data_IF_670484688317
#
_entry.id   IF_670484688317
#
_cell.length_a   1.000
_cell.length_b   1.000
_cell.length_c   1.000
_cell.angle_alpha   90.00
_cell.angle_beta   90.00
_cell.angle_gamma   90.00
#
_symmetry.space_group_name_H-M   'P 1'
#
loop_
_entity.id
_entity.type
_entity.pdbx_description
1 polymer ?
#
# COMPACT_ATOMS: atom_id res chain seq x y z
N UNK A 1 12.53 5.14 5.65
CA UNK A 1 13.39 4.20 5.13
C UNK A 1 13.40 4.80 3.77
N UNK A 2 12.58 4.25 2.60
CA UNK A 2 12.85 4.93 1.58
C UNK A 2 13.13 6.16 1.01
N UNK A 3 12.26 7.21 1.55
CA UNK A 3 13.08 8.80 1.56
C UNK A 3 14.67 9.00 2.04
N UNK A 4 15.23 8.13 2.97
CA UNK A 4 16.69 7.67 3.54
C UNK A 4 17.19 7.16 2.45
N UNK A 5 16.98 6.13 1.96
CA UNK A 5 17.38 5.67 1.01
C UNK A 5 17.74 6.08 -0.36
N UNK A 6 16.70 7.15 -0.75
CA UNK A 6 17.09 7.75 -1.82
C UNK A 6 17.86 9.07 -1.81
N UNK A 7 17.61 9.59 -0.11
CA UNK A 7 19.25 10.65 0.02
C UNK A 7 20.42 10.44 0.39
N UNK A 8 20.70 9.35 0.72
CA UNK A 8 21.80 8.71 1.55
C UNK A 8 22.45 7.65 0.82
N UNK A 9 21.66 7.02 -0.13
CA UNK A 9 22.02 5.78 -0.88
C UNK A 9 22.85 4.58 -0.30
N UNK A 10 22.25 4.40 1.17
CA UNK A 10 22.13 3.31 1.89
C UNK A 10 21.89 2.06 1.90
N UNK A 11 22.67 0.78 1.77
CA UNK A 11 21.61 0.18 1.13
C UNK A 11 21.17 -0.62 2.86
N UNK A 12 21.42 -0.19 3.58
CA UNK A 12 20.74 -0.78 5.11
C UNK A 12 19.12 0.13 5.54
N UNK A 13 19.27 1.24 4.78
CA UNK A 13 18.00 1.94 4.41
C UNK A 13 16.91 1.20 3.07
N UNK A 14 17.41 0.71 2.40
CA UNK A 14 16.70 -0.11 0.92
C UNK A 14 16.62 -1.84 1.84
N UNK A 15 17.58 -2.46 2.48
CA UNK A 15 16.99 -3.56 3.25
C UNK A 15 15.82 -3.48 3.77
N UNK A 16 15.68 -2.39 4.85
CA UNK A 16 14.61 -2.38 5.88
C UNK A 16 13.57 -2.26 5.14
N UNK A 17 13.34 -1.14 3.95
CA UNK A 17 12.18 -1.28 2.76
C UNK A 17 11.62 -2.49 2.69
N UNK A 18 12.86 -3.47 2.07
CA UNK A 18 12.39 -4.90 1.71
C UNK A 18 11.65 -5.58 2.62
N UNK A 19 12.36 -5.83 4.03
CA UNK A 19 11.86 -6.42 4.87
C UNK A 19 10.70 -6.00 5.91
N UNK A 20 10.15 -4.41 5.73
CA UNK A 20 8.62 -4.16 5.90
C UNK A 20 7.58 -4.72 4.94
N UNK A 21 7.73 -4.74 3.21
CA UNK A 21 7.15 -5.39 2.44
C UNK A 21 7.07 -6.67 2.74
N UNK A 22 8.08 -7.34 3.32
CA UNK A 22 8.05 -9.13 3.39
C UNK A 22 6.92 -9.24 4.90
N UNK A 23 6.71 -8.44 5.65
CA UNK A 23 6.41 -7.91 6.82
C UNK A 23 4.11 -8.09 6.54
N UNK A 24 4.30 -6.90 5.73
CA UNK A 24 3.36 -6.32 5.00
C UNK A 24 2.77 -7.38 4.35
N UNK A 25 3.16 -7.95 3.58
CA UNK A 25 2.93 -9.69 3.02
C UNK A 25 2.33 -10.20 3.68
N UNK A 26 3.15 -10.54 4.75
CA UNK A 26 2.68 -11.56 5.68
C UNK A 26 1.33 -11.27 6.77
N UNK A 27 1.08 -9.83 6.57
CA UNK A 27 0.42 -9.33 8.34
C UNK A 27 -0.61 -8.05 7.91
N UNK A 28 -0.47 -8.06 6.36
CA UNK A 28 -1.22 -6.46 6.12
C UNK A 28 -2.81 -6.80 5.57
N UNK A 29 -3.27 -7.88 5.49
CA UNK A 29 -4.46 -7.78 5.35
C UNK A 29 -5.42 -7.75 6.05
N UNK A 30 -5.75 -6.60 6.61
CA UNK A 30 -6.61 -6.17 7.91
C UNK A 30 -8.09 -6.16 7.76
N UNK A 31 -8.45 -6.96 8.79
CA UNK A 31 -10.29 -7.29 9.44
C UNK A 31 -10.58 -5.71 9.51
N UNK A 32 -9.54 -4.23 9.89
CA UNK A 32 -10.13 -3.21 10.23
C UNK A 32 -11.07 -2.26 9.22
N UNK A 33 -10.65 -2.52 7.68
CA UNK A 33 -11.03 -1.57 7.01
C UNK A 33 -10.70 -1.36 5.35
N UNK A 34 -10.98 -0.79 4.86
CA UNK A 34 -10.49 -0.37 3.12
C UNK A 34 -9.39 1.03 3.37
N UNK A 35 -9.28 1.55 4.21
CA UNK A 35 -8.59 3.21 3.48
C UNK A 35 -6.97 3.02 4.12
N UNK A 36 -6.60 4.53 3.74
CA UNK A 36 -4.97 4.06 3.76
C UNK A 36 -4.60 4.52 4.47
N UNK A 37 -4.96 4.78 6.06
CA UNK A 37 -4.68 5.35 7.32
C UNK A 37 -4.20 4.06 8.04
N UNK A 38 -4.63 2.94 7.79
CA UNK A 38 -4.59 1.52 8.80
C UNK A 38 -5.51 0.48 8.34
N UNK A 39 -5.78 0.74 7.06
CA UNK A 39 -6.63 -0.27 6.39
C UNK A 39 -5.84 -0.95 5.15
N UNK A 40 -6.65 -2.26 4.65
CA UNK A 40 -6.14 -2.94 3.08
C UNK A 40 -5.26 -1.92 2.22
N UNK A 41 -6.03 -0.80 1.83
CA UNK A 41 -4.94 -0.18 0.62
C UNK A 41 -3.89 0.74 1.08
N UNK A 42 -4.24 1.00 2.24
CA UNK A 42 -3.01 1.55 2.65
C UNK A 42 -1.67 1.39 2.98
N UNK A 43 -2.13 -0.23 3.35
CA UNK A 43 -0.91 -1.49 3.26
C UNK A 43 -0.19 -1.54 1.68
N UNK A 44 -1.05 -1.57 0.91
CA UNK A 44 -0.49 -2.02 -0.56
C UNK A 44 0.00 -1.18 -1.39
N UNK A 45 -0.23 0.53 -0.36
CA UNK A 45 1.16 1.42 -1.09
C UNK A 45 2.28 0.99 -0.82
N UNK A 46 2.34 0.36 0.16
CA UNK A 46 3.87 -0.14 0.43
C UNK A 46 4.53 -0.88 -0.95
N UNK A 47 3.82 -1.58 -1.56
CA UNK A 47 4.41 -2.61 -2.64
C UNK A 47 4.50 -1.90 -4.19
N UNK A 48 3.38 -0.35 -3.98
CA UNK A 48 3.60 0.51 -5.14
C UNK A 48 4.61 1.05 -4.89
N UNK A 49 5.19 1.77 -3.67
CA UNK A 49 6.52 2.15 -3.55
C UNK A 49 7.82 0.87 -3.88
N UNK A 50 7.49 -0.41 -3.30
CA UNK A 50 8.25 -1.16 -3.74
C UNK A 50 8.76 -0.87 -5.14
N UNK A 51 7.96 -1.25 -5.46
CA UNK A 51 7.34 -1.58 -7.09
C UNK A 51 8.16 -0.56 -7.83
N UNK A 52 7.96 0.82 -7.67
CA UNK A 52 8.99 1.96 -7.93
C UNK A 52 10.30 2.37 -7.68
N UNK A 53 10.70 1.63 -6.38
CA UNK A 53 12.20 1.54 -5.71
C UNK A 53 12.96 0.34 -6.64
N UNK A 54 12.04 -0.44 -6.63
CA UNK A 54 13.06 -1.71 -7.34
C UNK A 54 12.59 -2.33 -8.96
N UNK A 55 11.66 -1.66 -9.34
CA UNK A 55 11.14 -2.27 -10.93
C UNK A 55 11.10 -3.62 -10.67
N UNK A 56 10.86 -4.41 -9.15
CA UNK A 56 10.50 -5.87 -9.16
C UNK A 56 9.07 -6.13 -9.33
N UNK A 57 8.84 -6.75 -10.90
CA UNK A 57 7.07 -6.73 -10.60
C UNK A 57 6.53 -7.86 -9.58
N UNK A 58 7.19 -8.63 -8.44
CA UNK A 58 6.95 -9.20 -7.39
C UNK A 58 6.36 -8.19 -6.66
N UNK A 59 6.46 -6.87 -6.81
CA UNK A 59 5.36 -5.83 -5.56
C UNK A 59 4.18 -5.33 -6.11
N UNK A 60 4.73 -5.06 -7.78
CA UNK A 60 3.60 -5.12 -8.34
C UNK A 60 2.60 -6.28 -8.16
N UNK A 61 2.74 -7.65 -8.35
CA UNK A 61 2.14 -8.57 -8.03
C UNK A 61 1.26 -8.48 -6.60
N UNK A 62 2.19 -8.40 -5.81
CA UNK A 62 1.69 -8.30 -3.84
C UNK A 62 0.36 -7.07 -4.15
N UNK A 63 0.87 -5.74 -4.85
CA UNK A 63 -0.63 -4.84 -4.72
C UNK A 63 -1.45 -5.45 -5.00
N UNK A 64 -1.41 -5.82 -6.18
CA UNK A 64 -2.15 -6.39 -7.00
C UNK A 64 -3.72 -7.45 -6.34
N UNK A 65 -2.79 -8.66 -5.71
CA UNK A 65 -3.42 -9.29 -4.32
C UNK A 65 -4.30 -8.91 -3.48
N UNK A 66 -3.55 -7.68 -3.09
CA UNK A 66 -4.56 -6.65 -2.12
C UNK A 66 -5.40 -6.33 -2.76
N UNK A 67 -5.63 -5.19 -4.09
CA UNK A 67 -7.15 -4.92 -5.13
C UNK A 67 -7.19 -6.33 -4.57
N UNK A 68 -7.43 -7.41 -4.78
CA UNK A 68 -8.14 -8.64 -5.08
C UNK A 68 -8.79 -8.99 -3.44
N UNK A 69 -7.93 -8.94 -2.72
CA UNK A 69 -8.46 -9.20 -1.43
C UNK A 69 -9.83 -8.25 -1.03
N UNK A 70 -9.73 -6.96 -1.45
CA UNK A 70 -11.01 -5.67 -1.20
C UNK A 70 -11.88 -6.52 -1.57
N UNK A 71 -12.10 -6.90 -2.64
CA UNK A 71 -12.98 -7.89 -3.31
C UNK A 71 -13.40 -9.21 -2.44
N UNK A 72 -13.12 -9.39 -1.84
CA UNK A 72 -13.16 -11.02 -1.27
C UNK A 72 -14.62 -11.13 -0.39
N UNK A 73 -15.19 -12.10 -0.08
CA UNK A 73 -16.04 -12.21 0.64
C UNK A 73 -15.32 -12.11 2.01
N UNK A 74 -14.39 -12.57 2.21
CA UNK A 74 -13.50 -12.49 3.70
C UNK A 74 -13.57 -11.12 4.08
N UNK A 75 -13.31 -10.11 2.92
CA UNK A 75 -13.13 -8.71 3.25
C UNK A 75 -14.10 -7.98 3.84
N UNK A 76 -15.17 -8.39 3.28
CA UNK A 76 -17.31 -8.27 3.21
C UNK A 76 -17.07 -8.18 5.09
N UNK A 77 -16.49 -9.01 5.39
CA UNK A 77 -16.76 -9.16 7.03
C UNK A 77 -15.78 -7.95 7.78
N UNK A 78 -14.99 -7.57 7.29
CA UNK A 78 -14.10 -6.22 7.64
C UNK A 78 -15.42 -5.07 8.90
N UNK A 79 -14.73 -4.35 9.24
CA UNK A 79 -15.08 -3.03 10.24
C UNK A 79 -15.42 -2.09 9.55
N UNK A 80 -17.10 -1.71 9.79
CA UNK A 80 -16.87 -0.61 8.96
C UNK A 80 -16.64 0.98 9.66
N UNK A 81 -15.89 1.71 8.87
CA UNK A 81 -14.79 2.58 9.41
C UNK A 81 -15.85 3.72 9.80
N UNK A 82 -15.46 4.50 10.68
CA UNK A 82 -16.26 5.95 11.67
C UNK A 82 -16.73 6.76 10.34
N UNK A 83 -15.97 7.05 9.35
CA UNK A 83 -15.95 8.14 8.03
C UNK A 83 -16.25 7.18 6.70
N UNK A 84 -17.13 6.16 6.35
CA UNK A 84 -16.80 5.36 5.12
C UNK A 84 -16.49 5.89 4.12
N UNK A 85 -16.98 7.11 3.37
CA UNK A 85 -16.71 7.42 2.16
C UNK A 85 -15.08 8.65 2.41
N UNK A 86 -14.40 8.31 3.49
CA UNK A 86 -13.76 9.55 3.76
C UNK A 86 -12.25 9.20 3.06
N UNK A 87 -11.13 10.21 2.95
CA UNK A 87 -10.00 10.03 2.54
C UNK A 87 -9.36 8.65 3.37
N UNK A 88 -9.36 9.11 4.39
CA UNK A 88 -8.01 8.26 5.18
C UNK A 88 -8.89 6.79 5.62
N UNK A 89 -9.95 7.05 6.08
CA UNK A 89 -10.72 5.64 6.45
C UNK A 89 -11.49 5.08 5.73
N UNK A 90 -12.09 5.61 4.80
CA UNK A 90 -12.86 4.94 3.94
C UNK A 90 -12.33 4.60 2.28
N UNK A 91 -13.55 4.76 1.76
CA UNK A 91 -13.58 4.03 0.24
C UNK A 91 -12.62 4.82 -0.30
N UNK A 92 -12.68 6.66 -0.53
CA UNK A 92 -12.18 7.59 -1.46
C UNK A 92 -10.76 6.95 -1.42
N UNK A 93 -9.79 6.69 -0.21
CA UNK A 93 -8.56 6.48 -0.03
C UNK A 93 -8.53 5.00 -1.22
N UNK A 94 -8.93 4.08 -0.75
CA UNK A 94 -9.73 2.86 -1.74
C UNK A 94 -9.58 3.32 -2.85
N UNK A 95 -10.21 4.41 -3.76
CA UNK A 95 -10.26 4.67 -5.25
C UNK A 95 -8.87 5.15 -5.72
N UNK A 96 -8.18 6.24 -4.81
CA UNK A 96 -6.65 6.47 -4.92
C UNK A 96 -5.99 5.31 -5.06
N UNK A 97 -5.48 4.39 -3.99
CA UNK A 97 -4.93 3.28 -4.54
C UNK A 97 -5.39 2.04 -5.89
N UNK A 98 -6.39 2.26 -6.08
CA UNK A 98 -7.17 1.27 -7.40
C UNK A 98 -6.72 2.40 -8.52
N UNK A 99 -6.49 4.08 -8.19
CA UNK A 99 -6.51 4.51 -9.41
C UNK A 99 -4.80 4.44 -10.12
N UNK A 100 -3.92 4.40 -8.87
CA UNK A 100 -2.35 4.92 -8.64
C UNK A 100 -1.80 2.85 -9.73
N UNK A 101 -2.75 2.16 -9.18
CA UNK A 101 -2.77 0.34 -9.86
C UNK A 101 -2.88 1.01 -11.05
N UNK A 102 -3.81 1.85 -11.87
CA UNK A 102 -3.44 1.94 -13.46
C UNK A 102 -2.22 2.35 -13.96
N UNK A 103 -1.09 2.71 -13.31
CA UNK A 103 -0.03 3.89 -13.61
C UNK A 103 0.62 3.10 -12.05
N UNK A 104 1.19 2.14 -11.52
CA UNK A 104 2.20 1.95 -10.68
C UNK A 104 3.44 2.67 -10.86
N UNK A 105 4.30 3.09 -11.81
CA UNK A 105 5.32 3.97 -11.76
C UNK A 105 5.08 5.44 -11.50
N UNK A 106 3.63 5.98 -11.34
CA UNK A 106 3.51 6.94 -10.91
C UNK A 106 2.73 7.30 -9.70
N UNK A 107 2.64 6.37 -9.02
CA UNK A 107 1.81 6.18 -7.82
C UNK A 107 2.21 6.65 -6.76
N UNK A 108 1.43 7.21 -5.71
CA UNK A 108 1.89 8.24 -4.73
C UNK A 108 0.97 7.99 -3.72
N UNK A 109 1.76 7.57 -2.58
CA UNK A 109 0.75 7.99 -1.29
C UNK A 109 0.01 9.57 -0.66
N UNK A 110 -1.45 9.49 -0.81
CA UNK A 110 -2.07 10.45 -0.84
C UNK A 110 -1.71 11.49 -0.06
N UNK A 111 -0.90 12.79 -0.41
CA UNK A 111 -0.67 13.27 0.91
C UNK A 111 1.09 13.31 1.34
N UNK A 112 1.69 12.00 0.93
CA UNK A 112 2.65 11.83 1.48
C UNK A 112 3.48 11.33 0.20
N UNK A 113 4.08 11.44 -0.02
CA UNK A 113 4.72 12.20 -1.61
C UNK A 113 6.36 11.56 -0.67
N UNK A 114 7.26 10.85 -1.49
CA UNK A 114 8.65 10.20 -0.92
C UNK A 114 9.58 10.60 -2.34
N UNK A 115 8.91 10.96 -3.33
CA UNK A 115 9.84 10.91 -4.54
C UNK A 115 10.63 12.24 -4.42
#
# INVERSE_FOLDING_TARGET
>A
MAKAYLRWNDEKYFRSCLACGDIVWKKGLLRKGPGICHGVAGNAYIFLLLFRLTEHYKHLHRALQFANFLKSDEFKQARIPDKPLSLFQGLSGTACFLADLLEPKMAHFPLFDIF
#
